data_IF_395829835399
#
_entry.id   IF_395829835399
#
_cell.length_a   1.000
_cell.length_b   1.000
_cell.length_c   1.000
_cell.angle_alpha   90.00
_cell.angle_beta   90.00
_cell.angle_gamma   90.00
#
_symmetry.space_group_name_H-M   'P 1'
#
loop_
_entity.id
_entity.type
_entity.pdbx_description
1 polymer ?
#
# COMPACT_ATOMS: atom_id res chain seq x y z
N UNK A 1 -31.05 -20.74 16.71
CA UNK A 1 -30.05 -21.52 16.11
C UNK A 1 -29.29 -20.77 15.16
N UNK A 2 -28.85 -20.10 15.18
CA UNK A 2 -27.67 -19.87 13.66
C UNK A 2 -26.05 -20.47 13.82
N UNK A 3 -25.86 -20.73 13.01
CA UNK A 3 -25.05 -21.97 12.81
C UNK A 3 -24.00 -20.56 12.66
N UNK A 4 -23.26 -20.15 13.70
CA UNK A 4 -21.66 -19.74 13.53
C UNK A 4 -20.61 -20.74 12.56
N UNK A 5 -20.95 -20.85 11.34
CA UNK A 5 -19.68 -21.13 10.13
C UNK A 5 -18.28 -20.90 11.16
N UNK A 6 -18.18 -21.29 12.11
CA UNK A 6 -16.52 -21.45 12.78
C UNK A 6 -15.69 -21.98 11.88
N UNK A 7 -15.56 -21.39 10.69
CA UNK A 7 -14.52 -21.65 9.24
C UNK A 7 -13.60 -20.56 9.24
N UNK A 8 -13.16 -19.58 10.06
CA UNK A 8 -12.44 -18.40 9.86
C UNK A 8 -10.95 -19.53 10.55
N UNK A 9 -10.37 -20.18 9.54
CA UNK A 9 -8.93 -21.01 10.04
C UNK A 9 -8.18 -19.83 8.93
N UNK A 10 -8.36 -18.53 9.68
CA UNK A 10 -7.08 -17.18 9.21
C UNK A 10 -6.20 -17.78 9.05
N UNK A 11 -5.46 -18.03 7.80
CA UNK A 11 -4.11 -18.55 7.45
C UNK A 11 -2.93 -17.69 7.67
N UNK A 12 -3.57 -16.56 8.04
CA UNK A 12 -2.23 -15.75 7.95
C UNK A 12 -2.83 -14.52 9.19
N UNK A 13 -1.96 -14.21 9.79
CA UNK A 13 -1.89 -13.50 10.88
C UNK A 13 -1.90 -12.06 10.68
N UNK A 14 -1.43 -11.22 9.22
CA UNK A 14 -1.11 -10.13 8.93
C UNK A 14 -1.18 -10.32 7.49
N UNK A 15 -2.52 -9.32 6.57
CA UNK A 15 -1.91 -9.14 5.23
C UNK A 15 -1.12 -7.10 5.01
N UNK A 16 0.20 -7.69 3.90
CA UNK A 16 0.37 -6.23 3.77
C UNK A 16 0.43 -6.04 2.11
N UNK A 17 0.40 -5.20 1.72
CA UNK A 17 0.29 -5.01 0.37
C UNK A 17 1.49 -4.27 0.02
N UNK A 18 2.08 -4.30 -1.01
CA UNK A 18 3.04 -3.21 -1.53
C UNK A 18 2.83 -2.96 -3.22
N UNK A 19 2.88 -2.22 -3.48
CA UNK A 19 3.06 -2.31 -4.93
C UNK A 19 2.72 -0.27 -5.85
N UNK A 20 1.84 -0.33 -6.86
CA UNK A 20 1.42 1.06 -7.16
C UNK A 20 0.06 0.98 -7.22
N UNK A 21 -0.08 2.37 -8.30
CA UNK A 21 -2.60 2.47 -8.49
C UNK A 21 -2.49 1.32 -8.36
N UNK A 22 -2.24 0.20 -8.62
CA UNK A 22 -3.13 -1.02 -9.17
C UNK A 22 -3.85 -1.04 -7.54
N UNK A 23 -3.27 -1.17 -6.33
CA UNK A 23 -3.58 -1.46 -5.39
C UNK A 23 -3.45 -0.02 -4.30
N UNK A 24 -2.92 0.74 -4.58
CA UNK A 24 -3.22 2.09 -3.79
C UNK A 24 -4.62 2.39 -3.61
N UNK A 25 -5.08 2.36 -1.84
CA UNK A 25 -6.44 2.88 -1.28
C UNK A 25 -6.21 3.80 -0.79
N UNK A 26 -5.31 5.02 -0.94
CA UNK A 26 -5.14 5.94 -0.43
C UNK A 26 -4.36 6.91 -0.06
N UNK A 27 -2.98 6.27 -0.05
CA UNK A 27 -1.64 6.02 0.12
C UNK A 27 -1.36 7.87 -0.62
N UNK A 28 -1.66 7.62 -1.44
CA UNK A 28 -0.68 8.72 -2.27
C UNK A 28 -1.59 10.23 -2.23
N UNK A 29 -3.22 10.01 -1.50
CA UNK A 29 -3.53 11.32 -1.01
C UNK A 29 -3.35 11.38 0.32
N UNK A 30 -3.26 10.39 0.94
CA UNK A 30 -1.97 10.64 2.57
C UNK A 30 -1.44 11.18 2.33
N UNK A 31 -0.34 11.41 1.07
CA UNK A 31 1.07 12.11 1.30
C UNK A 31 0.88 13.25 0.69
N UNK A 32 0.36 13.73 -0.37
CA UNK A 32 -0.70 15.00 -0.80
C UNK A 32 -0.70 16.19 -0.13
N UNK A 33 -1.82 15.29 0.92
CA UNK A 33 -2.21 16.20 1.77
C UNK A 33 -1.24 16.43 3.05
N UNK A 34 -0.28 15.79 3.52
CA UNK A 34 0.50 16.60 4.37
C UNK A 34 2.10 17.32 3.07
N UNK A 35 2.40 17.54 2.32
CA UNK A 35 2.81 18.40 1.68
C UNK A 35 1.85 19.60 0.69
N UNK A 36 2.47 20.95 1.45
CA UNK A 36 1.87 22.26 1.42
C UNK A 36 1.20 22.53 0.09
N UNK A 37 2.50 22.43 -0.65
CA UNK A 37 2.65 22.89 -2.22
C UNK A 37 1.32 21.61 -3.11
N UNK A 38 0.88 20.76 -2.37
CA UNK A 38 0.61 19.55 -3.21
C UNK A 38 -1.43 19.94 -2.85
N UNK A 39 -1.82 20.41 -1.87
CA UNK A 39 -3.13 20.71 -1.28
C UNK A 39 -4.22 20.73 -2.09
N UNK A 40 -3.45 21.85 -3.26
CA UNK A 40 -3.98 21.95 -4.52
C UNK A 40 -4.78 20.66 -5.42
N UNK A 41 -3.74 19.57 -5.74
CA UNK A 41 -4.07 18.52 -6.30
C UNK A 41 -5.44 18.10 -6.18
N UNK A 42 -6.73 18.11 -6.96
CA UNK A 42 -7.64 17.19 -6.92
C UNK A 42 -8.12 16.13 -8.03
N UNK A 43 -8.78 14.94 -7.40
CA UNK A 43 -8.99 13.82 -8.84
C UNK A 43 -10.49 13.95 -9.00
N UNK A 44 -10.62 13.81 -10.45
CA UNK A 44 -11.83 14.16 -11.00
C UNK A 44 -12.63 12.83 -10.72
N UNK A 45 -13.93 13.18 -10.70
CA UNK A 45 -15.11 11.86 -10.58
C UNK A 45 -14.98 10.75 -11.84
N UNK A 46 -15.07 10.11 -11.32
CA UNK A 46 -15.54 9.13 -10.60
C UNK A 46 -14.16 8.57 -9.47
N UNK A 47 -13.05 9.17 -10.67
CA UNK A 47 -11.65 8.47 -9.70
C UNK A 47 -11.15 9.49 -8.30
N UNK A 48 -10.93 8.72 -7.45
CA UNK A 48 -10.57 8.64 -6.05
C UNK A 48 -11.35 9.11 -5.13
N UNK A 49 -12.81 9.12 -5.30
CA UNK A 49 -14.03 9.21 -4.61
C UNK A 49 -13.92 8.27 -3.12
N UNK A 50 -13.17 7.15 -3.30
CA UNK A 50 -13.15 5.88 -2.07
C UNK A 50 -11.41 6.02 -1.68
N UNK A 51 -10.18 6.54 -2.62
CA UNK A 51 -9.13 6.51 -1.74
C UNK A 51 -8.00 5.49 -3.14
N UNK A 52 -9.03 5.17 -4.49
CA UNK A 52 -8.13 4.31 -5.55
C UNK A 52 -8.37 5.28 -6.58
N UNK A 53 -7.25 5.03 -7.66
CA UNK A 53 -7.60 4.64 -9.10
C UNK A 53 -8.60 4.18 -9.56
N UNK A 54 -10.11 3.66 -8.85
CA UNK A 54 -10.64 2.90 -9.57
C UNK A 54 -12.23 4.02 -9.13
N UNK A 55 -13.33 3.36 -10.17
CA UNK A 55 -14.64 3.33 -9.14
C UNK A 55 -15.18 2.27 -8.52
N UNK A 56 -14.07 2.06 -7.39
CA UNK A 56 -14.65 1.16 -6.40
C UNK A 56 -13.26 0.37 -5.41
N UNK A 57 -13.54 -0.34 -4.41
CA UNK A 57 -12.60 -0.89 -3.87
C UNK A 57 -11.44 -1.57 -4.85
N UNK A 58 -10.16 -1.32 -4.85
CA UNK A 58 -8.96 -2.18 -5.48
C UNK A 58 -8.90 -3.83 -5.25
N UNK A 59 -8.39 -4.50 -5.77
CA UNK A 59 -8.30 -5.88 -5.77
C UNK A 59 -7.68 -6.24 -4.08
N UNK A 60 -6.97 -5.43 -3.78
CA UNK A 60 -6.59 -5.86 -2.67
C UNK A 60 -7.23 -6.04 -1.46
N UNK A 61 -8.41 -4.59 -1.56
CA UNK A 61 -9.36 -4.63 -0.48
C UNK A 61 -10.32 -5.51 -0.32
N UNK A 62 -10.59 -6.31 -1.62
CA UNK A 62 -11.59 -7.63 -1.45
C UNK A 62 -10.71 -8.72 -1.12
N UNK A 63 -9.60 -8.59 -1.12
CA UNK A 63 -8.91 -9.70 -0.65
C UNK A 63 -8.29 -9.65 0.82
N UNK A 64 -8.51 -8.52 1.60
CA UNK A 64 -8.19 -8.37 2.76
C UNK A 64 -9.92 -8.42 3.44
N UNK A 65 -10.72 -8.16 2.62
CA UNK A 65 -11.88 -8.71 3.02
C UNK A 65 -12.37 -9.80 3.33
N UNK A 66 -11.87 -10.09 2.65
CA UNK A 66 -12.06 -12.49 2.56
C UNK A 66 -11.21 -12.55 3.44
N UNK A 67 -9.74 -12.22 3.69
CA UNK A 67 -9.23 -12.63 4.69
C UNK A 67 -10.03 -12.34 6.46
N UNK A 68 -10.79 -11.27 6.91
CA UNK A 68 -11.78 -10.86 7.71
C UNK A 68 -10.67 -10.03 8.75
N UNK A 69 -10.11 -9.42 7.34
CA UNK A 69 -9.47 -8.06 8.63
C UNK A 69 -10.35 -7.33 8.85
N UNK A 70 -10.55 -7.03 10.13
CA UNK A 70 -11.38 -5.82 10.40
C UNK A 70 -10.95 -4.37 10.09
N UNK A 71 -9.52 -4.04 9.59
CA UNK A 71 -9.11 -3.26 9.26
C UNK A 71 -7.88 -2.91 8.30
N UNK A 72 -8.42 -2.42 6.84
CA UNK A 72 -6.90 -2.00 5.89
C UNK A 72 -6.84 -0.87 5.79
N UNK A 73 -6.15 -0.46 6.01
CA UNK A 73 -5.46 1.25 6.18
C UNK A 73 -4.08 1.20 5.06
N UNK A 74 -4.53 2.58 4.89
CA UNK A 74 -3.06 2.79 3.47
C UNK A 74 -1.84 3.05 5.04
N UNK A 75 -0.88 2.66 4.62
CA UNK A 75 0.91 2.85 5.20
C UNK A 75 1.51 4.03 4.35
N UNK A 76 2.56 4.56 4.84
CA UNK A 76 3.24 5.30 4.32
C UNK A 76 4.40 6.17 5.15
N UNK A 77 6.27 5.86 4.73
CA UNK A 77 6.76 6.55 5.41
C UNK A 77 7.81 7.56 4.86
N UNK A 78 7.52 8.56 5.09
CA UNK A 78 8.80 9.37 4.19
C UNK A 78 9.06 10.58 4.50
N UNK A 79 10.34 11.18 4.52
CA UNK A 79 11.22 12.26 4.52
C UNK A 79 10.99 13.36 3.27
N UNK A 80 10.79 14.11 3.38
CA UNK A 80 11.00 15.69 2.53
C UNK A 80 11.09 16.93 3.17
N UNK A 81 11.93 17.46 2.89
CA UNK A 81 12.56 18.70 3.33
C UNK A 81 13.15 18.82 5.03
N UNK A 82 13.55 17.67 5.39
CA UNK A 82 14.06 17.38 6.69
C UNK A 82 13.16 17.23 7.77
N UNK A 83 11.72 16.57 7.29
CA UNK A 83 10.78 16.47 8.11
C UNK A 83 9.91 14.85 7.55
N UNK A 84 9.99 14.18 8.54
CA UNK A 84 9.39 12.70 8.68
C UNK A 84 8.15 12.74 8.78
N UNK A 85 7.72 12.08 7.38
CA UNK A 85 5.97 11.79 7.59
C UNK A 85 5.73 10.50 7.34
N UNK A 86 4.93 9.92 8.40
CA UNK A 86 4.45 8.64 8.32
C UNK A 86 3.17 8.49 8.83
N UNK A 87 2.53 6.99 8.05
CA UNK A 87 1.25 6.67 8.90
C UNK A 87 1.20 4.97 8.81
N UNK A 88 0.90 4.30 9.88
CA UNK A 88 1.27 2.95 10.19
C UNK A 88 -0.62 2.13 9.16
N UNK A 89 -0.29 1.16 8.67
CA UNK A 89 -1.09 0.48 8.00
C UNK A 89 -0.80 -0.66 7.00
N UNK A 90 -1.56 -1.19 6.25
CA UNK A 90 -1.34 -2.56 5.44
C UNK A 90 -0.83 -2.40 4.89
N UNK A 91 -1.21 -1.31 3.45
CA UNK A 91 -1.59 -1.15 2.20
C UNK A 91 -0.45 0.12 2.10
N UNK A 92 1.07 0.15 1.45
CA UNK A 92 1.73 0.84 1.38
C UNK A 92 1.92 0.46 -0.06
N UNK A 93 1.21 0.40 -0.86
CA UNK A 93 1.36 0.57 -2.39
C UNK A 93 0.99 2.11 -2.75
N UNK A 94 2.03 2.66 -3.05
CA UNK A 94 1.88 4.14 -3.66
C UNK A 94 1.82 4.37 -5.46
N UNK A 95 0.57 5.11 -5.55
CA UNK A 95 0.48 5.58 -7.07
C UNK A 95 1.72 6.11 -7.62
N UNK A 96 2.15 5.74 -9.12
CA UNK A 96 3.17 6.25 -9.33
C UNK A 96 4.52 5.35 -8.74
N UNK A 97 4.41 4.98 -7.68
CA UNK A 97 5.74 3.93 -7.17
C UNK A 97 6.55 3.20 -8.64
N UNK A 98 7.26 3.20 -8.57
CA UNK A 98 8.69 2.45 -9.81
C UNK A 98 9.30 1.47 -9.23
N UNK A 99 10.15 0.01 -9.73
CA UNK A 99 10.79 0.08 -9.19
C UNK A 99 12.11 0.56 -9.51
N UNK A 100 12.16 0.86 -10.45
CA UNK A 100 13.58 1.71 -10.86
C UNK A 100 13.91 3.22 -10.50
N UNK A 101 14.85 3.83 -10.81
CA UNK A 101 15.01 5.20 -10.45
C UNK A 101 14.78 5.59 -11.77
N UNK A 102 14.28 7.04 -11.83
CA UNK A 102 13.32 7.68 -12.53
C UNK A 102 14.18 9.36 -12.76
N UNK A 103 14.86 9.56 -13.95
CA UNK A 103 15.63 10.29 -14.01
C UNK A 103 14.99 11.86 -14.86
N UNK A 104 13.83 12.23 -14.51
CA UNK A 104 13.35 13.41 -14.36
C UNK A 104 13.53 14.21 -13.06
N UNK A 105 13.87 15.49 -13.01
CA UNK A 105 14.80 16.43 -12.29
C UNK A 105 13.47 16.07 -11.21
N UNK A 106 12.24 16.33 -11.65
CA UNK A 106 11.03 16.61 -10.03
C UNK A 106 10.56 15.89 -10.16
N UNK A 107 10.05 14.94 -11.20
CA UNK A 107 9.43 13.68 -10.81
C UNK A 107 10.41 12.68 -9.78
N UNK A 108 11.39 12.14 -10.23
CA UNK A 108 12.69 11.54 -9.42
C UNK A 108 12.48 11.92 -8.08
N UNK A 109 12.51 13.25 -7.75
CA UNK A 109 12.96 13.50 -6.12
C UNK A 109 11.39 12.93 -5.08
N UNK A 110 10.33 13.04 -5.92
CA UNK A 110 9.21 12.20 -5.11
C UNK A 110 8.78 10.50 -5.60
N UNK A 111 8.99 10.39 -6.61
CA UNK A 111 8.74 8.75 -6.91
C UNK A 111 9.68 7.95 -6.53
N UNK A 112 11.24 8.46 -6.55
CA UNK A 112 12.06 7.50 -5.70
C UNK A 112 11.97 7.32 -4.52
N UNK A 113 10.95 8.28 -3.56
CA UNK A 113 10.73 8.15 -2.01
C UNK A 113 9.82 7.05 -2.15
N UNK A 114 9.15 6.39 -3.29
CA UNK A 114 8.10 5.76 -3.15
C UNK A 114 8.39 4.31 -3.71
N UNK A 115 9.44 4.07 -3.98
CA UNK A 115 10.11 2.92 -4.76
C UNK A 115 9.47 1.67 -3.62
N UNK A 116 9.63 0.61 -4.56
CA UNK A 116 9.23 -0.64 -4.09
C UNK A 116 9.86 -1.35 -3.06
N UNK A 117 11.25 -0.88 -2.59
CA UNK A 117 12.06 -0.80 -1.89
C UNK A 117 11.94 -0.14 -0.31
N UNK A 118 11.59 1.12 -0.36
CA UNK A 118 11.61 2.19 0.52
C UNK A 118 9.98 1.28 0.94
N UNK A 119 9.02 0.87 0.23
CA UNK A 119 7.82 0.70 0.79
C UNK A 119 7.95 -0.51 2.01
N UNK A 120 8.81 -1.73 1.34
CA UNK A 120 9.28 -2.36 1.92
C UNK A 120 10.08 -2.37 3.46
N UNK A 121 10.73 -0.88 3.10
CA UNK A 121 11.47 -0.45 4.26
C UNK A 121 10.90 -0.18 5.71
N UNK A 122 9.81 0.43 4.85
CA UNK A 122 8.56 1.46 5.86
C UNK A 122 7.65 0.39 6.66
N UNK A 123 7.00 -0.83 5.76
CA UNK A 123 6.69 -1.86 6.15
C UNK A 123 7.58 -2.53 7.32
N UNK A 124 8.40 -2.94 7.25
CA UNK A 124 9.79 -3.37 7.84
C UNK A 124 9.96 -2.88 9.51
N UNK A 125 10.03 -0.95 9.67
CA UNK A 125 10.23 -0.55 10.47
C UNK A 125 8.63 -0.55 11.09
N UNK A 126 7.50 -0.37 10.65
CA UNK A 126 6.32 -0.02 11.31
C UNK A 126 6.04 -1.86 11.89
N UNK A 127 6.24 -2.65 11.29
CA UNK A 127 5.66 -4.13 12.15
C UNK A 127 6.83 -4.88 12.30
N UNK A 128 7.59 -4.86 13.17
CA UNK A 128 8.98 -5.50 13.51
C UNK A 128 8.66 -6.62 13.73
N UNK A 129 7.39 -7.13 14.01
CA UNK A 129 7.02 -8.93 14.74
C UNK A 129 6.82 -9.72 13.08
N UNK A 130 6.89 -8.84 11.75
CA UNK A 130 7.00 -9.48 11.12
C UNK A 130 7.55 -10.87 10.85
N UNK A 131 6.52 -11.80 10.73
CA UNK A 131 6.86 -13.31 10.84
C UNK A 131 6.54 -14.27 9.58
N UNK A 132 6.29 -15.59 9.67
CA UNK A 132 5.97 -16.96 8.59
C UNK A 132 4.19 -17.04 8.37
N UNK A 133 4.06 -16.07 9.30
CA UNK A 133 2.30 -16.33 9.00
C UNK A 133 1.76 -14.91 8.75
N UNK A 134 2.36 -13.89 8.34
CA UNK A 134 2.46 -12.69 7.38
C UNK A 134 2.21 -12.82 6.12
N UNK A 135 1.20 -12.16 5.09
CA UNK A 135 1.13 -12.64 3.83
C UNK A 135 1.51 -11.38 2.97
N UNK A 136 2.41 -11.18 1.82
CA UNK A 136 2.63 -10.12 1.32
C UNK A 136 2.23 -10.17 0.10
N UNK A 137 1.51 -9.44 -0.42
CA UNK A 137 0.86 -8.98 -2.12
C UNK A 137 2.02 -7.86 -2.74
N UNK A 138 2.41 -8.45 -3.50
CA UNK A 138 3.23 -7.50 -4.31
C UNK A 138 2.32 -6.88 -5.69
N UNK A 139 2.12 -5.82 -5.74
CA UNK A 139 1.51 -5.76 -7.32
C UNK A 139 1.95 -4.66 -8.09
N UNK A 140 2.14 -4.73 -9.38
CA UNK A 140 2.74 -3.92 -10.63
C UNK A 140 2.02 -3.84 -11.81
N UNK A 141 1.88 -2.34 -12.31
CA UNK A 141 1.43 -2.43 -13.44
C UNK A 141 2.06 -3.09 -14.67
N UNK A 142 3.39 -2.79 -14.20
CA UNK A 142 4.65 -2.74 -15.81
C UNK A 142 5.10 -3.99 -16.13
N UNK A 143 4.65 -4.75 -15.02
CA UNK A 143 4.87 -6.74 -14.91
C UNK A 143 2.92 -6.92 -15.43
N UNK A 144 3.37 -8.00 -16.16
CA UNK A 144 1.79 -8.11 -16.19
C UNK A 144 1.12 -9.52 -15.31
N UNK A 145 1.55 -9.35 -13.89
CA UNK A 145 1.33 -10.06 -12.61
C UNK A 145 0.94 -9.84 -11.57
N UNK A 146 0.41 -10.29 -10.49
CA UNK A 146 0.84 -9.83 -9.20
C UNK A 146 1.55 -11.46 -8.53
N UNK A 147 2.36 -10.89 -7.56
CA UNK A 147 3.23 -11.47 -6.99
C UNK A 147 3.14 -11.99 -5.44
N UNK A 148 2.52 -12.55 -5.58
CA UNK A 148 2.14 -13.19 -3.58
C UNK A 148 3.21 -13.76 -3.13
N UNK A 149 3.94 -13.57 -2.29
CA UNK A 149 4.84 -13.76 -1.30
C UNK A 149 4.60 -14.31 0.21
N UNK A 150 5.40 -15.42 0.32
CA UNK A 150 5.33 -16.02 1.55
C UNK A 150 6.68 -16.35 2.18
N UNK A 151 7.37 -15.49 3.06
CA UNK A 151 8.52 -15.13 4.09
C UNK A 151 8.65 -17.01 4.30
N UNK A 152 9.95 -17.41 4.30
CA UNK A 152 10.43 -18.50 4.57
C UNK A 152 11.81 -18.00 5.53
N UNK A 153 11.89 -18.57 6.68
CA UNK A 153 13.25 -18.36 7.60
C UNK A 153 14.43 -18.86 6.29
N UNK A 154 15.03 -18.27 6.86
CA UNK A 154 16.78 -19.19 6.66
C UNK A 154 16.91 -19.81 7.91
#
# INVERSE_FOLDING_TARGET
>A
MTNKNNNSNSKYRNFYVLGDSLSDNGTIIGILNNLSFAKSVKFDDPFYQGGSFSNGPTAVEYVAKYLDLDEFKPGWSYSFFGRCHEQQGQNYAVSCATASEIFDPIFSYFSNKFRLANQLDAVIEHHPDIGKEDLFCIVRSESRGIVMVKFHPL
#
